data_IF_908290135260
#
_entry.id   IF_908290135260
#
_cell.length_a   1.000
_cell.length_b   1.000
_cell.length_c   1.000
_cell.angle_alpha   90.00
_cell.angle_beta   90.00
_cell.angle_gamma   90.00
#
_symmetry.space_group_name_H-M   'P 1'
#
loop_
_entity.id
_entity.type
_entity.pdbx_description
1 polymer ?
#
# COMPACT_ATOMS: atom_id res chain seq x y z
N UNK A 1 -18.12 4.55 0.24
CA UNK A 1 -17.65 3.66 -0.73
C UNK A 1 -17.97 2.36 0.11
N UNK A 2 -18.95 1.75 -0.82
CA UNK A 2 -19.35 0.86 -0.40
C UNK A 2 -18.17 -0.45 -0.67
N UNK A 3 -17.66 -0.84 0.62
CA UNK A 3 -16.24 -2.25 0.38
C UNK A 3 -16.59 -3.52 0.49
N UNK A 4 -16.93 -4.14 -1.17
CA UNK A 4 -17.11 -5.35 -1.41
C UNK A 4 -16.41 -6.40 -0.61
N UNK A 5 -16.21 -6.88 0.11
CA UNK A 5 -15.71 -8.13 0.98
C UNK A 5 -15.78 -9.17 -0.50
N UNK A 6 -14.22 -9.47 -0.95
CA UNK A 6 -14.44 -10.95 -1.62
C UNK A 6 -14.15 -12.06 -1.26
N UNK A 7 -15.26 -12.90 -1.12
CA UNK A 7 -14.56 -13.89 0.26
C UNK A 7 -14.31 -15.30 -1.11
N UNK A 8 -12.82 -15.67 -0.81
CA UNK A 8 -12.42 -16.71 -1.73
C UNK A 8 -12.72 -18.09 -0.73
N UNK A 9 -13.13 -19.44 -1.04
CA UNK A 9 -13.41 -20.53 -0.39
C UNK A 9 -12.07 -21.63 -1.03
N UNK A 10 -11.01 -21.77 -0.24
CA UNK A 10 -10.42 -23.13 -0.38
C UNK A 10 -10.56 -23.95 0.22
N UNK A 11 -10.65 -25.47 -0.61
CA UNK A 11 -10.76 -26.93 -0.59
C UNK A 11 -9.76 -27.36 0.35
N UNK A 12 -9.65 -27.29 0.96
CA UNK A 12 -8.50 -28.43 1.57
C UNK A 12 -9.02 -30.09 1.58
N UNK A 13 -8.17 -31.02 0.22
CA UNK A 13 -8.37 -32.46 0.83
C UNK A 13 -7.61 -32.89 2.38
N UNK A 14 -8.22 -33.62 2.90
CA UNK A 14 -7.42 -34.39 4.43
C UNK A 14 -7.32 -35.86 3.48
N UNK A 15 -6.36 -36.51 4.18
CA UNK A 15 -6.04 -37.74 3.58
C UNK A 15 -6.46 -38.86 4.48
N UNK A 16 -7.61 -38.50 5.02
CA UNK A 16 -9.23 -39.69 5.98
C UNK A 16 -10.18 -39.25 4.84
N UNK A 17 -10.87 -40.49 4.50
CA UNK A 17 -12.19 -40.23 3.76
C UNK A 17 -13.16 -39.56 4.40
N UNK A 18 -13.47 -39.77 5.90
CA UNK A 18 -14.76 -39.49 6.40
C UNK A 18 -15.05 -37.96 7.61
N UNK A 19 -13.59 -37.00 7.19
CA UNK A 19 -13.53 -36.17 7.18
C UNK A 19 -14.52 -34.83 6.52
N UNK A 20 -15.34 -33.94 7.16
CA UNK A 20 -15.85 -33.11 6.37
C UNK A 20 -15.09 -31.52 5.81
N UNK A 21 -14.88 -31.02 4.91
CA UNK A 21 -13.89 -30.47 4.35
C UNK A 21 -14.67 -29.09 5.08
N UNK A 22 -13.48 -28.93 6.21
CA UNK A 22 -13.48 -27.63 7.10
C UNK A 22 -13.30 -26.29 5.97
N UNK A 23 -14.68 -25.91 6.02
CA UNK A 23 -14.70 -24.30 5.20
C UNK A 23 -13.81 -23.44 6.52
N UNK A 24 -12.46 -22.79 5.71
CA UNK A 24 -12.08 -21.91 6.47
C UNK A 24 -11.72 -20.16 5.51
N UNK A 25 -12.96 -19.20 6.43
CA UNK A 25 -13.12 -18.25 5.19
C UNK A 25 -11.52 -17.55 5.99
N UNK A 26 -10.92 -17.09 5.05
CA UNK A 26 -9.89 -16.30 5.07
C UNK A 26 -10.45 -14.93 4.31
N UNK A 27 -9.90 -14.06 5.41
CA UNK A 27 -10.50 -12.57 4.77
C UNK A 27 -9.27 -12.36 3.86
N UNK A 28 -9.26 -12.02 3.32
CA UNK A 28 -8.35 -11.96 2.02
C UNK A 28 -7.92 -10.10 2.35
N UNK A 29 -6.61 -9.73 2.78
CA UNK A 29 -6.38 -8.28 2.88
C UNK A 29 -7.01 -7.75 1.43
N UNK A 30 -7.30 -6.20 1.64
CA UNK A 30 -7.62 -5.62 1.18
C UNK A 30 -6.39 -4.70 0.02
N UNK A 31 -5.84 -5.07 -0.79
CA UNK A 31 -5.33 -5.05 -1.66
C UNK A 31 -5.63 -3.44 -1.60
N UNK A 32 -4.41 -2.28 -1.45
CA UNK A 32 -4.60 -1.08 -1.73
C UNK A 32 -5.13 -0.91 -3.06
N UNK A 33 -5.68 0.34 -3.47
CA UNK A 33 -6.27 0.70 -4.58
C UNK A 33 -5.02 0.48 -5.91
N UNK A 34 -3.91 1.00 -5.42
CA UNK A 34 -2.97 1.19 -6.50
C UNK A 34 -1.81 -0.13 -6.45
N UNK A 35 -2.79 -1.26 -6.15
CA UNK A 35 -2.07 -2.46 -6.13
C UNK A 35 -2.48 -2.91 -7.60
N UNK A 36 -1.98 -2.71 -8.75
CA UNK A 36 -2.04 -3.82 -9.62
C UNK A 36 -1.41 -4.65 -9.74
N UNK A 37 -1.97 -5.41 -10.91
CA UNK A 37 -1.29 -7.04 -11.34
C UNK A 37 0.23 -6.88 -11.87
N UNK A 38 0.25 -6.21 -12.41
CA UNK A 38 2.14 -5.33 -13.30
C UNK A 38 2.79 -5.26 -11.54
N UNK A 39 2.91 -4.72 -10.25
CA UNK A 39 3.26 -4.81 -9.64
C UNK A 39 3.58 -6.19 -9.05
N UNK A 40 2.50 -6.74 -9.46
CA UNK A 40 2.93 -8.46 -8.29
C UNK A 40 3.35 -9.01 -9.47
N UNK A 41 3.65 -8.33 -10.45
CA UNK A 41 4.25 -9.50 -11.62
C UNK A 41 5.82 -8.99 -11.31
N UNK A 42 6.08 -7.40 -11.06
CA UNK A 42 7.40 -6.59 -10.45
C UNK A 42 7.75 -7.35 -9.42
N UNK A 43 7.41 -7.68 -8.43
CA UNK A 43 7.67 -7.91 -7.11
C UNK A 43 8.10 -9.22 -7.55
N UNK A 44 7.27 -10.42 -7.75
CA UNK A 44 7.38 -11.93 -8.02
C UNK A 44 9.12 -11.77 -8.75
N UNK A 45 9.27 -10.86 -9.75
CA UNK A 45 10.41 -11.15 -10.08
C UNK A 45 11.80 -10.43 -9.61
N UNK A 46 11.45 -8.94 -8.65
CA UNK A 46 12.18 -8.96 -7.48
C UNK A 46 12.33 -10.40 -6.62
N UNK A 47 11.58 -10.79 -6.46
CA UNK A 47 11.93 -11.72 -5.21
C UNK A 47 12.86 -13.33 -5.67
N UNK A 48 12.45 -13.51 -7.29
CA UNK A 48 13.36 -14.18 -8.00
C UNK A 48 14.28 -14.13 -8.24
N UNK A 49 14.76 -13.06 -8.81
CA UNK A 49 16.24 -12.42 -8.81
C UNK A 49 17.31 -12.25 -7.32
N UNK A 50 16.41 -11.85 -6.21
CA UNK A 50 16.55 -12.27 -4.99
C UNK A 50 17.44 -13.33 -4.08
N UNK A 51 16.22 -14.34 -4.79
CA UNK A 51 16.65 -16.27 -4.27
C UNK A 51 18.03 -16.61 -5.35
N UNK A 52 17.75 -16.09 -6.62
CA UNK A 52 18.63 -16.64 -7.08
C UNK A 52 20.10 -15.90 -6.95
N UNK A 53 19.82 -14.48 -6.50
CA UNK A 53 21.71 -14.33 -5.45
C UNK A 53 22.00 -14.75 -4.29
N UNK A 54 20.89 -15.10 -3.20
CA UNK A 54 20.97 -15.66 -2.38
C UNK A 54 21.96 -16.96 -2.10
N UNK A 55 21.51 -17.60 -3.49
CA UNK A 55 21.77 -18.67 -3.92
C UNK A 55 23.24 -19.25 -4.80
N UNK A 56 23.61 -18.08 -5.43
CA UNK A 56 24.73 -18.20 -6.45
C UNK A 56 26.07 -17.57 -5.35
N UNK A 57 25.54 -16.14 -4.66
CA UNK A 57 26.17 -15.55 -4.31
C UNK A 57 27.01 -14.58 -5.52
N UNK A 58 26.87 -14.23 -6.69
CA UNK A 58 27.39 -14.37 -7.67
C UNK A 58 27.06 -12.42 -7.83
N UNK A 59 28.17 -11.42 -8.27
CA UNK A 59 27.80 -10.23 -8.01
C UNK A 59 26.67 -9.51 -9.04
N UNK A 60 26.58 -10.06 -10.34
CA UNK A 60 25.84 -10.39 -11.26
C UNK A 60 24.50 -10.08 -10.99
N UNK A 61 24.18 -11.50 -10.15
CA UNK A 61 22.80 -11.12 -9.68
C UNK A 61 22.45 -10.57 -8.31
N UNK A 62 23.33 -9.94 -7.90
CA UNK A 62 23.22 -8.46 -7.04
C UNK A 62 22.51 -8.04 -7.66
N UNK A 63 23.16 -7.26 -8.46
CA UNK A 63 22.78 -6.04 -9.36
C UNK A 63 21.90 -6.37 -10.24
N UNK A 64 21.17 -7.31 -10.44
CA UNK A 64 19.48 -7.82 -11.01
C UNK A 64 18.60 -7.67 -10.20
N UNK A 65 19.09 -8.00 -8.67
CA UNK A 65 18.29 -7.80 -7.34
C UNK A 65 17.89 -6.10 -7.17
N UNK A 66 18.93 -5.48 -7.63
CA UNK A 66 18.74 -4.24 -7.42
C UNK A 66 18.17 -3.56 -8.23
N UNK A 67 18.06 -4.18 -9.29
CA UNK A 67 17.42 -3.26 -10.51
C UNK A 67 16.30 -3.65 -10.82
N UNK A 68 15.21 -4.74 -9.76
CA UNK A 68 14.59 -5.47 -10.18
C UNK A 68 13.98 -4.38 -8.82
N UNK A 69 14.83 -3.98 -7.66
CA UNK A 69 14.15 -3.25 -6.40
C UNK A 69 13.61 -1.74 -7.04
N UNK A 70 14.95 -1.24 -7.74
CA UNK A 70 14.59 -0.23 -8.67
C UNK A 70 13.05 0.11 -9.43
N UNK A 71 12.81 -1.05 -10.40
CA UNK A 71 11.76 -1.21 -11.24
C UNK A 71 10.21 -1.59 -9.93
N UNK A 72 10.21 -1.95 -8.88
CA UNK A 72 9.22 -2.49 -8.33
C UNK A 72 8.91 -0.64 -7.91
N UNK A 73 9.82 -0.15 -7.28
CA UNK A 73 9.53 1.05 -6.88
C UNK A 73 8.93 2.16 -8.44
N UNK A 74 9.42 2.05 -9.31
CA UNK A 74 9.09 3.10 -10.31
C UNK A 74 7.77 2.67 -10.90
N UNK A 75 7.56 0.99 -10.58
CA UNK A 75 5.99 0.74 -10.87
C UNK A 75 4.87 1.29 -9.67
N UNK A 76 5.41 1.28 -8.81
CA UNK A 76 4.60 1.58 -7.41
C UNK A 76 4.09 2.82 -7.42
N UNK A 77 5.83 3.97 -7.60
CA UNK A 77 5.08 5.29 -7.49
C UNK A 77 4.33 5.99 -8.88
N UNK A 78 4.62 5.71 -9.79
CA UNK A 78 3.58 5.58 -11.08
C UNK A 78 1.99 5.36 -10.69
N UNK A 79 2.10 3.96 -10.71
CA UNK A 79 0.53 3.83 -10.07
C UNK A 79 -0.04 4.95 -8.68
N UNK A 80 0.69 5.03 -8.20
CA UNK A 80 0.19 5.82 -6.55
C UNK A 80 0.12 7.14 -7.37
N UNK A 81 1.00 7.82 -8.10
CA UNK A 81 0.61 8.83 -9.20
C UNK A 81 -0.58 8.72 -9.60
N UNK A 82 -0.63 8.09 -10.32
CA UNK A 82 -2.08 8.03 -11.25
C UNK A 82 -3.16 7.82 -10.65
N UNK A 83 -3.29 7.47 -9.31
CA UNK A 83 -4.64 7.62 -8.92
C UNK A 83 -4.83 8.59 -8.05
N UNK A 84 -3.75 8.84 -7.31
CA UNK A 84 -3.81 10.83 -6.85
C UNK A 84 -4.29 11.56 -7.60
N UNK A 85 -3.93 11.35 -9.24
CA UNK A 85 -3.81 12.44 -9.85
C UNK A 85 -5.52 12.46 -10.68
N UNK A 86 -6.07 11.32 -10.76
CA UNK A 86 -7.46 10.32 -10.93
C UNK A 86 -8.09 11.98 -9.64
N UNK A 87 -8.09 11.14 -8.61
CA UNK A 87 -8.76 11.34 -7.33
C UNK A 87 -8.54 13.06 -7.29
N UNK A 88 -7.76 13.81 -7.31
CA UNK A 88 -7.39 15.47 -7.63
C UNK A 88 -8.23 16.14 -8.35
N UNK A 89 -8.41 15.47 -9.56
CA UNK A 89 -8.39 16.02 -11.04
C UNK A 89 -10.20 15.89 -10.74
N UNK A 90 -10.84 14.95 -9.46
CA UNK A 90 -12.04 15.06 -9.50
C UNK A 90 -13.20 16.15 -8.78
N UNK A 91 -11.42 16.61 -7.91
CA UNK A 91 -11.87 17.79 -6.69
C UNK A 91 -12.29 19.10 -7.61
N UNK A 92 -13.52 19.76 -7.04
CA UNK A 92 -14.08 20.99 -7.66
C UNK A 92 -13.51 22.19 -6.49
N UNK A 93 -13.55 21.97 -5.04
CA UNK A 93 -13.33 22.93 -4.38
C UNK A 93 -12.04 22.75 -3.62
N UNK A 94 -11.45 23.82 -3.45
CA UNK A 94 -10.11 23.99 -2.23
C UNK A 94 -10.24 23.02 -1.00
N UNK A 95 -11.31 23.51 -0.33
CA UNK A 95 -10.98 22.77 0.59
C UNK A 95 -11.16 21.57 0.90
N UNK A 96 -11.91 20.58 -0.40
CA UNK A 96 -12.10 19.27 -0.99
C UNK A 96 -10.92 18.48 -1.10
N UNK A 97 -9.69 19.55 -1.81
CA UNK A 97 -8.63 19.05 -2.29
C UNK A 97 -7.95 19.17 -1.10
N UNK A 98 -7.49 20.31 -0.33
CA UNK A 98 -7.13 20.22 0.91
C UNK A 98 -7.30 18.90 2.12
N UNK A 99 -8.39 18.43 2.07
CA UNK A 99 -8.51 17.48 2.78
C UNK A 99 -8.24 16.05 2.26
N UNK A 100 -8.16 15.77 1.26
CA UNK A 100 -7.49 15.00 0.47
C UNK A 100 -6.27 14.91 0.24
N UNK A 101 -5.75 15.88 0.07
CA UNK A 101 -4.03 16.13 0.59
C UNK A 101 -3.75 15.88 2.17
N UNK A 102 -4.41 16.21 2.49
CA UNK A 102 -4.59 15.75 4.29
C UNK A 102 -4.22 13.90 5.08
N UNK A 103 -5.67 13.69 3.83
CA UNK A 103 -5.61 12.28 3.72
C UNK A 103 -4.33 11.36 3.19
N UNK A 104 -3.47 11.88 1.90
CA UNK A 104 -2.78 11.53 1.13
C UNK A 104 -1.81 11.36 1.94
N UNK A 105 -1.74 12.83 2.42
CA UNK A 105 -0.21 12.66 3.15
C UNK A 105 -0.15 11.68 4.79
N UNK A 106 -1.19 11.20 5.13
CA UNK A 106 -1.19 10.46 6.50
C UNK A 106 -1.54 12.03 7.96
N UNK A 107 -1.80 12.81 7.60
CA UNK A 107 -2.03 13.68 8.41
C UNK A 107 -3.43 13.03 9.39
N UNK A 108 -3.05 12.06 10.25
CA UNK A 108 -4.31 11.95 10.85
C UNK A 108 -4.45 13.57 11.87
N UNK A 109 -5.57 13.83 11.47
CA UNK A 109 -6.54 15.05 11.93
C UNK A 109 -5.44 15.30 13.68
N UNK A 110 -4.64 16.00 13.41
CA UNK A 110 -4.13 16.94 14.94
C UNK A 110 -5.59 16.80 15.52
N UNK A 111 -5.65 16.28 16.62
CA UNK A 111 -6.90 16.84 17.46
C UNK A 111 -6.25 18.21 17.84
N UNK A 112 -6.64 19.33 17.09
CA UNK A 112 -6.18 20.55 17.56
C UNK A 112 -6.88 21.02 18.69
N UNK A 113 -6.78 20.76 20.48
CA UNK A 113 -6.71 20.82 21.60
C UNK A 113 -7.19 22.66 21.77
N UNK A 114 -8.04 23.21 21.50
CA UNK A 114 -8.21 24.87 20.58
C UNK A 114 -7.03 25.59 20.35
N UNK A 115 -7.57 26.36 19.46
CA UNK A 115 -6.03 27.60 18.63
C UNK A 115 -6.06 28.28 19.86
N UNK A 116 -6.69 28.66 20.86
CA UNK A 116 -5.72 29.08 22.35
C UNK A 116 -4.34 28.80 22.75
N UNK A 117 -4.02 27.49 22.61
CA UNK A 117 -3.17 27.14 22.92
C UNK A 117 -1.60 27.55 22.08
N UNK A 118 -2.23 27.64 20.77
CA UNK A 118 -0.93 27.64 19.44
C UNK A 118 -1.04 29.16 19.96
N UNK A 119 -1.79 30.05 20.12
CA UNK A 119 -1.31 31.68 20.51
C UNK A 119 -0.49 31.52 21.56
N UNK A 120 -1.23 30.97 22.78
CA UNK A 120 -0.04 31.05 24.09
C UNK A 120 1.53 30.91 23.62
N UNK A 121 1.64 29.40 23.15
CA UNK A 121 2.81 29.02 22.91
C UNK A 121 3.93 30.01 21.66
N UNK A 122 3.40 30.52 20.85
CA UNK A 122 3.97 31.73 20.45
C UNK A 122 4.05 33.14 20.91
N UNK A 123 3.44 33.43 21.71
CA UNK A 123 4.06 34.67 22.49
C UNK A 123 5.05 34.83 23.31
N UNK A 124 5.65 33.43 23.72
CA UNK A 124 6.39 33.36 24.50
C UNK A 124 7.73 33.08 23.92
N UNK A 125 7.74 33.28 22.29
CA UNK A 125 8.82 33.28 21.35
C UNK A 125 9.43 33.87 20.86
N UNK A 126 8.11 35.33 21.30
CA UNK A 126 8.60 36.88 20.82
C UNK A 126 8.32 38.03 22.11
N UNK A 127 8.85 37.51 23.18
CA UNK A 127 9.17 38.21 24.43
C UNK A 127 10.66 38.19 24.37
#
# INVERSE_FOLDING_TARGET
>A
MNVTQILVTEYKYSDTPARPLTKRTIPHPRYSPWLDDNIQTAVQERCSAERAWLKSCLQIHREISIAARKTVNNVATNAKKKIYLAEFSTTKTCKMLFSLTEQVLGKTKHKTNGDKELCDKFSILFD
#
